data_IF_840279669031
#
_entry.id   IF_840279669031
#
_cell.length_a   1.000
_cell.length_b   1.000
_cell.length_c   1.000
_cell.angle_alpha   90.00
_cell.angle_beta   90.00
_cell.angle_gamma   90.00
#
_symmetry.space_group_name_H-M   'P 1'
#
loop_
_entity.id
_entity.type
_entity.pdbx_description
1 polymer ?
#
# COMPACT_ATOMS: atom_id res chain seq x y z
N UNK A 1 15.44 -13.77 -18.97
CA UNK A 1 15.67 -12.79 -17.70
C UNK A 1 13.89 -13.18 -17.05
N UNK A 2 13.35 -12.81 -16.09
CA UNK A 2 12.22 -13.15 -15.89
C UNK A 2 11.69 -11.72 -16.03
N UNK A 3 10.24 -11.77 -16.22
CA UNK A 3 8.85 -10.55 -16.60
C UNK A 3 9.48 -9.69 -15.62
N UNK A 4 9.50 -8.25 -15.81
CA UNK A 4 9.50 -7.41 -14.54
C UNK A 4 8.54 -6.77 -14.17
N UNK A 5 8.84 -6.86 -12.81
CA UNK A 5 7.15 -6.82 -11.60
C UNK A 5 6.93 -4.80 -11.02
N UNK A 6 6.33 -4.74 -11.20
CA UNK A 6 5.55 -3.63 -10.72
C UNK A 6 4.52 -3.65 -9.39
N UNK A 7 4.94 -2.20 -8.15
CA UNK A 7 3.83 -3.24 -7.37
C UNK A 7 3.14 -2.18 -7.26
N UNK A 8 1.95 -2.48 -6.56
CA UNK A 8 1.10 -1.39 -6.37
C UNK A 8 0.66 -1.64 -4.65
N UNK A 9 0.37 -0.94 -3.91
CA UNK A 9 0.42 -0.49 -2.41
C UNK A 9 -1.21 0.10 -2.55
N UNK A 10 -1.92 -0.53 -1.88
CA UNK A 10 -3.44 0.49 -1.61
C UNK A 10 -3.43 1.09 -0.25
N UNK A 11 -3.73 1.84 -0.11
CA UNK A 11 -4.32 2.82 1.00
C UNK A 11 -5.39 3.10 0.78
N UNK A 12 -6.12 2.27 1.54
CA UNK A 12 -8.07 2.89 1.12
C UNK A 12 -8.38 4.11 2.26
N UNK A 13 -7.99 4.95 3.08
CA UNK A 13 -8.58 5.84 3.99
C UNK A 13 -8.07 7.27 3.14
N UNK A 14 -9.38 7.97 3.66
CA UNK A 14 -9.59 9.83 2.70
C UNK A 14 -10.10 10.12 4.28
N UNK A 15 -9.66 11.61 3.79
CA UNK A 15 -10.00 12.84 5.58
C UNK A 15 -12.07 12.52 4.92
N UNK A 16 -12.33 12.59 4.09
CA UNK A 16 -13.67 12.95 3.83
C UNK A 16 -13.66 12.10 2.14
N UNK A 17 -14.99 11.67 2.38
CA UNK A 17 -15.30 10.92 0.67
C UNK A 17 -16.41 11.77 -0.49
N UNK A 18 -15.25 12.61 -1.58
CA UNK A 18 -15.44 13.22 -2.51
C UNK A 18 -17.30 12.50 -3.33
N UNK A 19 -18.51 12.85 -3.53
CA UNK A 19 -19.66 12.70 -4.39
C UNK A 19 -19.07 11.88 -4.91
N UNK A 20 -18.21 12.00 -6.38
CA UNK A 20 -18.12 11.33 -7.12
C UNK A 20 -17.10 9.85 -6.46
N UNK A 21 -16.49 9.80 -5.58
CA UNK A 21 -15.30 8.80 -5.79
C UNK A 21 -15.90 7.39 -5.71
N UNK A 22 -15.70 6.68 -6.68
CA UNK A 22 -16.41 5.10 -6.95
C UNK A 22 -15.01 4.18 -6.57
N UNK A 23 -13.99 5.06 -6.19
CA UNK A 23 -12.77 3.83 -5.38
C UNK A 23 -13.01 3.11 -4.27
N UNK A 24 -12.00 1.71 -3.58
CA UNK A 24 -12.39 1.38 -2.64
C UNK A 24 -11.43 2.51 -1.77
N UNK A 25 -12.57 2.82 -1.17
CA UNK A 25 -11.90 4.15 0.08
C UNK A 25 -12.61 4.08 0.97
N UNK A 26 -12.10 4.66 2.34
CA UNK A 26 -12.60 4.71 3.33
C UNK A 26 -12.96 6.02 4.34
N UNK A 27 -13.47 6.77 4.58
CA UNK A 27 -13.28 7.56 5.55
C UNK A 27 -13.72 6.94 6.92
N UNK A 28 -12.08 7.44 8.17
CA UNK A 28 -12.44 6.50 9.28
C UNK A 28 -12.10 7.86 10.28
N UNK A 29 -12.50 7.63 11.55
CA UNK A 29 -11.87 9.07 12.43
C UNK A 29 -10.48 8.66 12.77
N UNK A 30 -10.01 7.16 12.88
CA UNK A 30 -8.80 6.84 13.26
C UNK A 30 -8.68 5.27 12.19
N UNK A 31 -7.08 5.29 12.67
CA UNK A 31 -6.87 3.55 11.73
C UNK A 31 -5.44 3.15 13.30
N UNK A 32 -5.44 2.07 13.97
CA UNK A 32 -4.29 1.72 14.31
C UNK A 32 -3.20 1.30 13.05
N UNK A 33 -2.65 2.52 12.86
CA UNK A 33 -1.62 2.46 12.31
C UNK A 33 -0.27 1.41 12.03
N UNK A 34 0.22 1.17 13.20
CA UNK A 34 1.20 0.37 13.65
C UNK A 34 0.68 -0.82 13.40
N UNK A 35 -0.15 -1.61 13.35
CA UNK A 35 -1.12 -2.81 13.51
C UNK A 35 -1.21 -2.34 11.97
N UNK A 36 -2.10 -1.86 10.62
CA UNK A 36 -2.15 -1.81 9.38
C UNK A 36 -0.42 -2.07 8.65
N UNK A 37 0.28 -1.12 9.65
CA UNK A 37 1.68 -1.46 8.93
C UNK A 37 2.55 -2.49 8.38
N UNK A 38 1.77 -3.07 9.91
CA UNK A 38 2.12 -4.90 10.23
C UNK A 38 1.51 -5.59 9.36
N UNK A 39 0.63 -5.44 9.54
CA UNK A 39 -0.72 -6.42 8.35
C UNK A 39 0.15 -5.98 6.85
N UNK A 40 0.40 -4.79 6.46
CA UNK A 40 0.75 -4.34 4.93
C UNK A 40 2.21 -5.07 4.67
N UNK A 41 3.16 -5.37 5.85
CA UNK A 41 4.50 -5.60 5.31
C UNK A 41 4.21 -7.34 5.86
N UNK A 42 3.21 -8.30 6.28
CA UNK A 42 2.90 -9.16 6.44
C UNK A 42 2.26 -9.74 4.52
N UNK A 43 1.83 -9.07 4.47
CA UNK A 43 1.18 -9.39 3.01
C UNK A 43 2.52 -9.04 1.67
N UNK A 44 3.04 -7.97 2.21
CA UNK A 44 3.85 -8.19 1.36
C UNK A 44 5.31 -9.28 1.11
N UNK A 45 5.36 -9.33 2.38
CA UNK A 45 6.42 -10.32 2.37
C UNK A 45 5.63 -11.95 1.87
N UNK A 46 4.30 -11.77 1.77
CA UNK A 46 3.73 -13.26 1.24
C UNK A 46 3.64 -13.20 -0.39
N UNK A 47 3.63 -12.26 -0.81
CA UNK A 47 3.68 -11.65 -2.57
C UNK A 47 4.59 -12.22 -2.87
N UNK A 48 5.60 -11.22 -1.81
CA UNK A 48 7.00 -11.44 -2.31
C UNK A 48 7.68 -12.57 -2.59
N UNK A 49 7.35 -14.18 -1.83
CA UNK A 49 7.69 -15.44 -1.54
C UNK A 49 7.02 -16.00 -2.85
N UNK A 50 6.10 -15.30 -3.56
CA UNK A 50 5.02 -15.68 -5.34
C UNK A 50 5.60 -15.38 -5.86
N UNK A 51 6.64 -14.54 -5.98
CA UNK A 51 7.00 -13.85 -7.16
C UNK A 51 8.85 -13.44 -7.40
N UNK A 52 9.34 -14.43 -6.25
CA UNK A 52 10.76 -14.11 -5.65
C UNK A 52 11.96 -13.96 -7.14
N UNK A 53 11.51 -14.45 -8.50
CA UNK A 53 12.93 -14.39 -9.62
C UNK A 53 12.63 -12.91 -10.03
N UNK A 54 11.31 -12.16 -10.05
CA UNK A 54 11.18 -11.34 -10.84
C UNK A 54 11.65 -9.88 -10.27
N UNK A 55 12.11 -9.20 -11.21
CA UNK A 55 12.77 -7.41 -10.62
C UNK A 55 11.89 -6.54 -10.35
N UNK A 56 11.91 -5.62 -9.37
CA UNK A 56 10.79 -4.40 -9.26
C UNK A 56 11.73 -3.50 -10.18
N UNK A 57 10.24 -3.08 -10.84
CA UNK A 57 10.92 -1.70 -11.47
C UNK A 57 10.27 -0.53 -11.00
N UNK A 58 8.88 -0.50 -10.01
CA UNK A 58 8.22 0.43 -9.73
C UNK A 58 7.54 0.26 -8.80
N UNK A 59 7.24 1.14 -8.13
CA UNK A 59 6.33 1.55 -6.93
C UNK A 59 4.86 2.35 -7.02
N UNK A 60 4.34 1.92 -6.88
CA UNK A 60 2.46 2.60 -6.95
C UNK A 60 2.62 2.76 -5.81
N UNK A 61 1.64 3.85 -5.25
CA UNK A 61 0.72 4.30 -3.74
C UNK A 61 -0.45 4.39 -4.33
N UNK A 62 -1.50 4.19 -3.93
CA UNK A 62 -2.69 4.36 -4.94
C UNK A 62 -3.90 4.05 -3.76
N UNK A 63 -5.05 3.94 -3.86
CA UNK A 63 -6.24 4.28 -3.38
C UNK A 63 -7.23 4.95 -2.93
N UNK A 64 -7.61 5.37 -1.36
CA UNK A 64 -8.38 6.83 -1.29
C UNK A 64 -6.90 7.71 -1.33
N UNK A 65 -6.62 8.45 -0.48
CA UNK A 65 -5.42 9.43 -0.15
C UNK A 65 -4.42 8.88 0.49
N UNK A 66 -3.25 8.55 -0.47
CA UNK A 66 -2.04 7.64 0.00
C UNK A 66 -1.03 8.68 1.04
N UNK A 67 -1.26 9.77 0.28
CA UNK A 67 -0.45 11.41 1.19
C UNK A 67 -1.04 11.26 2.79
N UNK A 68 -2.00 10.51 2.61
CA UNK A 68 -2.27 10.06 4.52
C UNK A 68 -1.10 9.20 5.11
N UNK A 69 -0.57 8.61 4.44
CA UNK A 69 -0.49 7.29 4.74
C UNK A 69 0.90 8.02 5.71
N UNK A 70 1.16 7.02 6.87
CA UNK A 70 2.22 7.75 7.70
C UNK A 70 3.67 7.69 7.44
N UNK A 71 4.43 8.44 7.06
CA UNK A 71 5.66 8.51 6.80
C UNK A 71 7.00 7.34 6.81
N UNK A 72 6.66 6.92 7.95
CA UNK A 72 7.20 5.59 8.53
C UNK A 72 6.28 4.67 8.19
N UNK A 73 5.39 4.43 7.95
CA UNK A 73 4.68 3.06 7.21
C UNK A 73 5.22 3.14 5.86
N UNK A 74 5.41 4.47 4.82
CA UNK A 74 5.59 4.43 4.04
C UNK A 74 7.36 3.67 3.48
N UNK A 75 7.83 4.89 4.09
CA UNK A 75 9.60 4.61 4.40
C UNK A 75 9.67 2.56 5.12
N UNK A 76 8.97 2.12 5.59
CA UNK A 76 8.96 0.60 5.92
C UNK A 76 8.64 -0.35 4.72
N UNK A 77 7.73 -0.04 4.06
CA UNK A 77 7.36 -1.18 2.92
C UNK A 77 8.09 -0.38 1.85
N UNK A 78 8.67 0.66 1.45
CA UNK A 78 10.10 0.88 0.58
C UNK A 78 11.41 -0.09 1.41
N UNK A 79 11.70 -0.24 2.65
CA UNK A 79 12.97 -1.33 2.64
C UNK A 79 12.59 -2.21 3.05
N UNK A 80 11.48 -2.72 2.59
CA UNK A 80 10.88 -4.05 3.04
C UNK A 80 11.26 -5.02 1.68
#
# INVERSE_FOLDING_TARGET
MSAPLALYIHWPFCVSKCPYCDFNSHVRKGVDEAEWRTALLADLAHEAALVADRPLTSIFFGGGTPSLMPPETVAALIAA
#
